data_IF_420156340913
#
_entry.id   IF_420156340913
#
_cell.length_a   1.000
_cell.length_b   1.000
_cell.length_c   1.000
_cell.angle_alpha   90.00
_cell.angle_beta   90.00
_cell.angle_gamma   90.00
#
_symmetry.space_group_name_H-M   'P 1'
#
loop_
_entity.id
_entity.type
_entity.pdbx_description
1 polymer ?
#
# COMPACT_ATOMS: atom_id res chain seq x y z
N UNK A 1 -12.45 -6.76 2.17
CA UNK A 1 -10.86 -6.59 1.16
C UNK A 1 -10.80 -8.38 0.44
N UNK A 2 -10.93 -8.92 -0.87
CA UNK A 2 -10.40 -10.47 -0.87
C UNK A 2 -8.81 -10.22 -1.16
N UNK A 3 -8.45 -12.07 -0.55
CA UNK A 3 -6.90 -12.23 -0.77
C UNK A 3 -6.17 -11.68 -2.31
N UNK A 4 -7.28 -11.83 -3.43
CA UNK A 4 -6.69 -11.43 -4.73
C UNK A 4 -6.51 -9.78 -4.46
N UNK A 5 -7.08 -8.91 -3.76
CA UNK A 5 -7.05 -7.58 -3.70
C UNK A 5 -5.89 -7.18 -3.08
N UNK A 6 -5.44 -7.91 -1.98
CA UNK A 6 -4.19 -7.96 -1.01
C UNK A 6 -3.07 -8.23 -2.11
N UNK A 7 -3.14 -8.88 -2.66
CA UNK A 7 -2.39 -9.34 -4.21
C UNK A 7 -1.70 -8.66 -5.10
N UNK A 8 -3.08 -8.33 -5.86
CA UNK A 8 -2.86 -6.96 -6.86
C UNK A 8 -2.35 -5.77 -5.72
N UNK A 9 -2.44 -5.22 -4.71
CA UNK A 9 -2.20 -4.12 -4.20
C UNK A 9 -0.44 -4.15 -4.28
N UNK A 10 -0.20 -5.26 -3.34
CA UNK A 10 1.33 -5.62 -3.67
C UNK A 10 2.10 -5.88 -4.60
N UNK A 11 1.48 -6.10 -5.32
CA UNK A 11 1.96 -6.48 -6.85
C UNK A 11 1.78 -4.79 -7.78
N UNK A 12 1.21 -4.43 -7.66
CA UNK A 12 1.42 -2.69 -7.59
C UNK A 12 2.45 -1.79 -7.10
N UNK A 13 2.45 -2.22 -5.95
CA UNK A 13 3.68 -1.66 -5.09
C UNK A 13 4.36 -2.03 -5.28
N UNK A 14 5.11 -3.68 -5.81
CA UNK A 14 6.28 -3.99 -5.86
C UNK A 14 6.92 -3.39 -7.89
N UNK A 15 5.97 -3.05 -8.82
CA UNK A 15 6.03 -2.76 -9.54
C UNK A 15 6.70 -1.23 -9.88
N UNK A 16 5.50 -1.00 -8.91
CA UNK A 16 5.48 0.73 -9.01
C UNK A 16 6.64 1.44 -8.41
N UNK A 17 6.96 0.97 -6.82
CA UNK A 17 7.74 1.39 -6.30
C UNK A 17 8.88 0.75 -5.71
N UNK A 18 9.61 -0.52 -6.11
CA UNK A 18 11.04 -0.73 -6.17
C UNK A 18 11.69 -0.90 -7.23
N UNK A 19 12.99 -0.61 -6.64
CA UNK A 19 13.87 -0.36 -7.89
C UNK A 19 14.33 -1.72 -8.71
N UNK A 20 13.22 -2.06 -9.36
CA UNK A 20 13.75 -3.67 -10.48
C UNK A 20 14.69 -4.07 -10.44
N UNK A 21 16.21 -3.20 -11.17
CA UNK A 21 17.33 -3.41 -11.13
C UNK A 21 18.51 -3.68 -9.69
N UNK A 22 17.74 -2.96 -8.28
CA UNK A 22 18.27 -4.14 -6.87
C UNK A 22 17.93 -5.13 -6.80
N UNK A 23 16.35 -5.37 -7.14
CA UNK A 23 15.41 -6.77 -6.57
C UNK A 23 16.22 -7.75 -8.02
N UNK A 24 16.44 -7.32 -8.60
CA UNK A 24 17.07 -8.20 -9.70
C UNK A 24 17.66 -8.70 -8.95
N UNK A 25 19.25 -8.05 -8.69
CA UNK A 25 20.29 -8.40 -8.32
C UNK A 25 20.27 -9.30 -7.17
N UNK A 26 19.54 -8.49 -6.14
CA UNK A 26 18.82 -9.66 -4.82
C UNK A 26 18.68 -10.94 -5.41
N UNK A 27 17.42 -11.00 -6.41
CA UNK A 27 17.29 -12.36 -6.83
C UNK A 27 18.16 -13.01 -7.12
N UNK A 28 18.73 -12.64 -7.91
CA UNK A 28 20.03 -13.74 -8.70
C UNK A 28 21.12 -14.04 -7.30
N UNK A 29 21.17 -12.97 -6.68
CA UNK A 29 22.45 -13.12 -5.38
C UNK A 29 21.39 -14.62 -4.60
N UNK A 30 19.95 -14.34 -4.02
CA UNK A 30 19.27 -15.72 -3.73
C UNK A 30 19.41 -16.67 -4.70
N UNK A 31 18.84 -16.32 -5.58
CA UNK A 31 19.62 -18.08 -6.34
C UNK A 31 19.99 -18.46 -6.54
N UNK A 32 21.61 -18.12 -6.32
CA UNK A 32 22.59 -18.27 -6.48
C UNK A 32 23.04 -19.29 -5.20
N UNK A 33 22.36 -18.34 -4.23
CA UNK A 33 22.59 -18.97 -2.62
C UNK A 33 22.02 -20.11 -2.40
N UNK A 34 20.84 -20.18 -2.89
CA UNK A 34 20.00 -21.33 -2.86
C UNK A 34 20.83 -22.64 -3.86
N UNK A 35 20.97 -22.41 -4.55
CA UNK A 35 21.76 -23.40 -5.51
C UNK A 35 22.90 -23.84 -5.04
N UNK A 36 23.92 -23.32 -4.02
CA UNK A 36 25.14 -23.50 -3.43
C UNK A 36 24.81 -24.29 -2.49
N UNK A 37 23.84 -23.98 -1.49
CA UNK A 37 23.33 -24.66 -0.27
C UNK A 37 22.88 -26.04 -0.76
N UNK A 38 21.87 -26.26 -1.74
CA UNK A 38 21.83 -27.44 -2.09
C UNK A 38 22.96 -28.59 -2.95
N UNK A 39 23.38 -27.93 -3.38
CA UNK A 39 25.36 -28.53 -3.97
C UNK A 39 25.53 -29.06 -2.76
N UNK A 40 26.06 -28.46 -1.73
CA UNK A 40 26.82 -28.25 -0.60
C UNK A 40 26.00 -29.80 -0.04
N UNK A 41 24.78 -29.55 -0.05
CA UNK A 41 23.64 -30.65 0.89
C UNK A 41 24.12 -31.99 0.16
N UNK A 42 23.92 -31.85 -1.25
CA UNK A 42 23.52 -33.30 -2.12
C UNK A 42 25.06 -33.79 -1.47
N UNK A 43 26.30 -33.17 -1.72
CA UNK A 43 27.54 -33.41 -1.71
C UNK A 43 28.08 -33.90 -0.33
N UNK A 44 26.54 -33.10 0.72
CA UNK A 44 27.39 -33.82 2.57
C UNK A 44 26.50 -35.74 2.22
N UNK A 45 25.62 -35.73 1.34
CA UNK A 45 24.96 -37.21 1.06
C UNK A 45 25.93 -37.91 0.46
N UNK A 46 26.50 -37.29 -0.82
CA UNK A 46 27.63 -38.54 -1.73
C UNK A 46 28.27 -37.30 -2.28
N UNK A 47 29.25 -37.99 -1.96
CA UNK A 47 30.68 -36.74 -2.36
C UNK A 47 30.78 -36.57 -4.12
N UNK A 48 30.39 -37.43 -4.97
CA UNK A 48 30.47 -37.45 -6.00
C UNK A 48 28.99 -36.64 -6.56
N UNK A 49 28.01 -36.30 -5.76
CA UNK A 49 26.67 -35.39 -6.48
C UNK A 49 27.65 -34.25 -6.84
N UNK A 50 26.40 -34.41 -8.33
CA UNK A 50 26.83 -32.74 -9.17
C UNK A 50 25.08 -33.01 -9.80
N UNK A 51 24.64 -31.60 -9.69
CA UNK A 51 23.40 -31.07 -10.47
C UNK A 51 23.36 -31.68 -12.06
N UNK A 52 24.91 -31.98 -12.48
CA UNK A 52 25.24 -32.28 -14.09
C UNK A 52 24.61 -34.24 -13.82
N UNK A 53 24.66 -34.40 -13.30
CA UNK A 53 24.37 -36.23 -13.15
C UNK A 53 22.90 -36.56 -13.01
N UNK A 54 21.36 -35.24 -12.61
CA UNK A 54 20.66 -35.06 -12.35
C UNK A 54 20.50 -33.66 -13.00
N UNK A 55 19.80 -34.27 -14.08
CA UNK A 55 19.31 -32.58 -14.69
C UNK A 55 17.78 -32.50 -14.26
N UNK A 56 16.71 -33.17 -14.12
CA UNK A 56 15.62 -32.71 -13.72
C UNK A 56 15.70 -32.63 -12.20
N UNK A 57 16.34 -33.31 -11.52
CA UNK A 57 16.33 -32.33 -10.36
C UNK A 57 17.05 -30.90 -9.86
N UNK A 58 17.93 -30.67 -10.73
CA UNK A 58 18.57 -29.36 -11.16
C UNK A 58 17.68 -28.20 -11.52
N UNK A 59 16.41 -28.85 -12.75
CA UNK A 59 15.74 -28.00 -12.80
C UNK A 59 14.45 -27.12 -12.37
N UNK A 60 14.34 -28.61 -11.67
CA UNK A 60 12.84 -28.51 -10.14
C UNK A 60 13.64 -27.73 -9.37
N UNK A 61 14.49 -27.71 -8.63
CA UNK A 61 15.30 -26.95 -8.02
C UNK A 61 15.37 -25.68 -8.21
N UNK A 62 16.42 -24.97 -9.47
CA UNK A 62 15.82 -24.16 -10.19
C UNK A 62 14.51 -23.08 -9.89
N UNK A 63 13.26 -23.79 -10.74
CA UNK A 63 12.10 -23.21 -10.31
C UNK A 63 11.67 -22.72 -8.96
N UNK A 64 11.90 -23.40 -8.14
CA UNK A 64 11.67 -23.74 -6.66
C UNK A 64 12.60 -22.67 -6.18
N UNK A 65 13.61 -22.33 -6.75
CA UNK A 65 14.37 -21.24 -5.95
C UNK A 65 13.84 -19.67 -6.42
N UNK A 66 13.34 -19.78 -7.83
CA UNK A 66 12.70 -18.83 -8.27
C UNK A 66 11.59 -18.23 -7.57
N UNK A 67 10.81 -19.23 -7.33
CA UNK A 67 9.75 -19.28 -6.43
C UNK A 67 9.54 -18.58 -5.03
N UNK A 68 10.75 -19.53 -4.28
CA UNK A 68 11.64 -18.87 -3.05
C UNK A 68 11.66 -17.49 -3.41
N UNK A 69 12.35 -17.02 -4.04
CA UNK A 69 12.68 -15.49 -4.25
C UNK A 69 12.21 -14.57 -4.46
N UNK A 70 10.60 -14.80 -5.62
CA UNK A 70 9.45 -14.17 -5.64
C UNK A 70 8.91 -14.23 -4.68
N UNK A 71 8.75 -15.25 -3.52
CA UNK A 71 7.71 -14.80 -2.55
C UNK A 71 8.58 -14.27 -1.53
N UNK A 72 9.83 -14.10 -0.90
CA UNK A 72 10.64 -12.96 -0.75
C UNK A 72 10.16 -11.67 -1.00
N UNK A 73 10.25 -11.33 -2.36
CA UNK A 73 10.11 -9.97 -3.02
C UNK A 73 8.64 -9.71 -2.45
N UNK A 74 7.71 -10.37 -2.36
CA UNK A 74 6.43 -9.99 -1.89
C UNK A 74 6.32 -10.27 -0.50
N UNK A 75 6.90 -10.58 -0.07
CA UNK A 75 6.78 -10.93 1.21
C UNK A 75 7.46 -9.41 2.36
N UNK A 76 8.73 -8.90 1.85
CA UNK A 76 8.92 -7.51 1.78
C UNK A 76 8.15 -6.58 1.62
N UNK A 77 7.63 -6.52 0.52
CA UNK A 77 6.76 -5.32 -0.26
C UNK A 77 5.74 -5.39 0.96
N UNK A 78 4.82 -6.47 0.97
CA UNK A 78 3.90 -6.75 2.08
C UNK A 78 4.01 -6.48 3.33
N UNK A 79 5.26 -5.93 4.21
CA UNK A 79 6.07 -5.84 5.06
C UNK A 79 6.18 -4.44 4.53
N UNK A 80 6.61 -3.72 4.17
CA UNK A 80 6.62 -2.50 3.85
C UNK A 80 5.39 -1.44 3.10
N UNK A 81 4.82 -2.21 2.90
CA UNK A 81 3.03 -1.59 2.58
C UNK A 81 2.66 -0.55 3.67
N UNK A 82 2.56 -0.95 4.99
CA UNK A 82 2.02 -0.26 6.06
C UNK A 82 3.00 0.98 6.26
N UNK A 83 3.92 1.09 6.08
CA UNK A 83 5.16 1.92 6.59
C UNK A 83 4.86 2.81 5.35
N UNK A 84 4.93 2.54 4.16
CA UNK A 84 4.32 3.04 3.42
C UNK A 84 3.05 3.90 3.25
N UNK A 85 2.48 3.55 3.35
CA UNK A 85 0.59 3.65 3.76
C UNK A 85 0.60 5.36 4.54
N UNK A 86 1.46 5.20 5.41
CA UNK A 86 1.67 6.27 6.96
C UNK A 86 2.63 6.99 6.26
N UNK A 87 3.22 6.89 5.46
CA UNK A 87 4.05 7.96 4.87
C UNK A 87 3.01 8.67 3.91
N UNK A 88 2.20 8.40 3.19
CA UNK A 88 1.38 8.82 2.09
C UNK A 88 0.24 9.56 2.74
N UNK A 89 0.03 9.11 3.66
CA UNK A 89 -1.10 10.04 4.90
C UNK A 89 -0.08 11.89 4.85
N UNK A 90 0.49 11.99 4.93
CA UNK A 90 1.16 12.81 5.51
C UNK A 90 1.08 13.91 4.10
N UNK A 91 1.80 13.46 3.07
CA UNK A 91 1.70 13.51 1.74
C UNK A 91 0.71 13.96 0.74
N UNK A 92 -0.39 13.24 1.39
CA UNK A 92 -1.68 13.12 0.84
C UNK A 92 -2.35 14.59 1.36
N UNK A 93 -2.38 14.50 2.49
CA UNK A 93 -2.76 15.88 3.76
C UNK A 93 -2.33 16.82 2.91
N UNK A 94 -1.05 17.02 2.91
CA UNK A 94 -0.20 18.24 2.25
C UNK A 94 -0.54 18.82 0.73
N UNK A 95 -1.07 17.52 -0.14
CA UNK A 95 -1.03 18.03 -1.19
C UNK A 95 -2.73 18.36 -1.25
N UNK A 96 -3.62 17.61 -0.37
CA UNK A 96 -5.31 18.26 -0.47
C UNK A 96 -4.93 19.51 0.08
N UNK A 97 -4.07 19.72 1.14
CA UNK A 97 -4.58 21.41 2.17
C UNK A 97 -3.60 22.46 1.17
N UNK A 98 -2.26 22.11 0.86
CA UNK A 98 -1.90 23.21 -0.28
C UNK A 98 -2.27 23.45 -1.55
N UNK A 99 -3.48 22.65 -1.77
CA UNK A 99 -3.71 23.11 -3.37
C UNK A 99 -4.45 24.19 -3.33
N UNK A 100 -3.67 25.02 -4.12
CA UNK A 100 -4.66 26.59 -4.05
C UNK A 100 -5.65 27.02 -4.91
N UNK A 101 -5.74 25.97 -6.00
CA UNK A 101 -6.64 25.48 -6.85
C UNK A 101 -7.67 24.97 -7.04
N UNK A 102 -7.41 23.95 -6.00
CA UNK A 102 -8.95 22.89 -4.90
C UNK A 102 -9.52 23.89 -4.12
N UNK A 103 -8.50 24.55 -3.17
CA UNK A 103 -9.28 25.37 -2.46
C UNK A 103 -9.68 26.75 -2.71
N UNK A 104 -9.75 27.17 -3.98
CA UNK A 104 -10.88 27.75 -5.05
C UNK A 104 -11.75 27.21 -5.54
N UNK A 105 -11.44 26.05 -5.39
CA UNK A 105 -13.13 25.23 -5.95
C UNK A 105 -13.71 25.45 -5.06
N UNK A 106 -13.40 25.01 -3.98
CA UNK A 106 -14.06 24.53 -2.71
C UNK A 106 -14.80 25.65 -2.27
N UNK A 107 -14.28 26.91 -2.53
CA UNK A 107 -14.79 28.25 -1.90
C UNK A 107 -15.99 28.58 -2.96
N UNK A 108 -15.65 28.26 -4.68
CA UNK A 108 -16.18 28.36 -5.40
C UNK A 108 -17.80 27.47 -5.09
N UNK A 109 -17.79 26.54 -4.81
CA UNK A 109 -18.97 25.74 -4.11
C UNK A 109 -19.70 25.49 -3.37
N UNK A 110 -19.21 26.30 -2.05
CA UNK A 110 -19.20 27.09 -0.96
C UNK A 110 -20.33 28.46 -1.05
N UNK A 111 -19.59 28.81 -2.07
CA UNK A 111 -20.30 30.19 -2.48
C UNK A 111 -21.75 29.96 -2.99
N UNK A 112 -21.83 29.18 -4.20
CA UNK A 112 -22.64 28.49 -4.82
C UNK A 112 -23.96 28.32 -3.92
N UNK A 113 -23.73 27.56 -3.07
CA UNK A 113 -24.55 27.54 -1.85
C UNK A 113 -25.12 28.33 -0.84
N UNK A 114 -24.25 29.20 -0.41
CA UNK A 114 -24.96 30.31 0.48
C UNK A 114 -25.11 31.63 -0.15
N UNK A 115 -24.88 31.57 -1.24
CA UNK A 115 -25.47 32.87 -2.16
C UNK A 115 -24.51 33.70 -2.24
N UNK A 116 -24.88 34.68 -3.82
CA UNK A 116 -24.32 35.64 -4.19
C UNK A 116 -24.08 36.96 -3.11
N UNK A 117 -24.62 37.24 -2.20
CA UNK A 117 -24.88 38.47 -1.76
C UNK A 117 -23.66 38.46 -0.48
N UNK A 118 -22.80 37.50 -0.31
CA UNK A 118 -21.64 36.94 0.57
C UNK A 118 -19.77 37.23 0.02
N UNK A 119 -20.13 37.54 -1.18
CA UNK A 119 -18.41 37.70 -1.89
C UNK A 119 -18.24 39.36 -1.20
N UNK A 120 -16.87 38.81 -0.52
CA UNK A 120 -15.62 39.37 -0.34
C UNK A 120 -14.89 39.58 -1.02
N UNK A 121 -14.57 39.96 -2.64
CA UNK A 121 -13.28 39.59 -3.93
C UNK A 121 -12.99 38.16 -3.94
N UNK A 122 -12.87 37.70 -4.83
CA UNK A 122 -12.38 36.34 -5.37
C UNK A 122 -11.26 35.32 -4.61
N UNK A 123 -10.81 36.44 -3.49
CA UNK A 123 -10.36 35.04 -2.44
C UNK A 123 -11.06 35.17 -1.09
N UNK A 124 -11.56 36.07 -0.50
CA UNK A 124 -12.48 35.82 0.60
C UNK A 124 -13.86 35.57 0.63
N UNK A 125 -14.44 35.01 1.59
CA UNK A 125 -16.02 34.32 1.49
C UNK A 125 -15.73 35.01 2.87
N UNK A 126 -17.30 35.91 2.91
CA UNK A 126 -17.57 36.52 4.57
C UNK A 126 -18.77 35.51 4.41
N UNK A 127 -18.33 34.87 6.36
CA UNK A 127 -18.91 33.52 6.58
C UNK A 127 -20.38 34.65 7.82
N UNK A 128 -21.69 34.73 7.58
CA UNK A 128 -22.62 35.61 8.76
C UNK A 128 -22.71 34.49 9.84
N UNK A 129 -22.73 33.70 9.88
CA UNK A 129 -23.53 32.31 10.65
C UNK A 129 -22.85 31.38 10.62
N UNK A 130 -23.22 30.26 11.83
CA UNK A 130 -23.09 29.20 11.55
C UNK A 130 -23.15 27.95 10.51
N UNK A 131 -24.38 28.51 10.21
CA UNK A 131 -24.79 27.31 8.95
C UNK A 131 -23.93 27.80 7.23
N UNK A 132 -23.63 28.75 7.50
CA UNK A 132 -22.44 29.41 6.15
C UNK A 132 -21.23 28.31 6.66
N UNK A 133 -20.37 28.40 7.88
CA UNK A 133 -19.27 27.76 7.92
C UNK A 133 -19.60 26.35 8.01
N UNK A 134 -20.76 25.62 8.09
CA UNK A 134 -21.43 24.49 7.92
C UNK A 134 -20.96 23.82 6.75
N UNK A 135 -21.45 24.97 5.66
CA UNK A 135 -21.72 25.05 4.18
C UNK A 135 -20.33 25.17 3.71
N UNK A 136 -19.32 25.27 4.11
CA UNK A 136 -17.90 25.25 3.84
C UNK A 136 -17.45 24.46 3.69
N UNK A 137 -17.26 23.71 5.18
CA UNK A 137 -17.12 22.45 5.57
C UNK A 137 -17.91 21.42 4.92
N UNK A 138 -18.87 21.29 4.52
CA UNK A 138 -19.42 20.57 3.83
C UNK A 138 -18.76 20.43 2.36
N UNK A 139 -18.61 21.36 2.01
CA UNK A 139 -18.14 21.88 0.68
C UNK A 139 -16.69 21.01 0.56
N UNK A 140 -15.96 21.60 1.60
CA UNK A 140 -14.31 20.77 1.67
C UNK A 140 -14.32 18.98 1.50
N UNK A 141 -15.24 18.63 2.98
CA UNK A 141 -15.39 17.34 2.77
C UNK A 141 -16.00 16.50 2.08
N UNK A 142 -16.82 16.90 1.17
CA UNK A 142 -17.96 16.63 -0.40
C UNK A 142 -16.25 16.65 -1.18
N UNK A 143 -15.54 17.53 -1.49
CA UNK A 143 -14.32 17.81 -3.00
C UNK A 143 -13.78 17.07 -2.44
N UNK A 144 -13.43 16.27 -1.15
CA UNK A 144 -12.07 14.65 -1.08
C UNK A 144 -13.03 13.82 -1.60
N UNK A 145 -14.35 13.60 -1.26
CA UNK A 145 -14.54 12.20 -1.81
C UNK A 145 -14.29 11.70 -3.79
N UNK A 146 -14.68 12.81 -4.43
CA UNK A 146 -14.02 12.29 -5.60
C UNK A 146 -12.98 12.05 -6.79
N UNK A 147 -11.95 12.54 -6.18
CA UNK A 147 -10.48 12.64 -6.27
C UNK A 147 -9.79 11.19 -5.80
N UNK A 148 -10.06 11.11 -4.24
CA UNK A 148 -9.38 10.26 -3.52
C UNK A 148 -9.46 8.80 -4.02
N UNK A 149 -10.78 8.40 -4.80
CA UNK A 149 -9.95 7.27 -4.93
C UNK A 149 -9.39 6.94 -6.12
N UNK A 150 -8.64 7.68 -7.13
CA UNK A 150 -7.88 7.97 -8.47
C UNK A 150 -6.16 8.46 -7.95
N UNK A 151 -6.17 8.99 -6.31
CA UNK A 151 -4.82 9.00 -6.27
C UNK A 151 -4.32 7.85 -5.28
N UNK A 152 -3.30 7.25 -5.53
CA UNK A 152 -2.45 6.38 -4.79
C UNK A 152 -2.34 7.02 -3.46
N UNK A 153 -2.78 6.07 -2.55
CA UNK A 153 -2.83 4.51 -2.53
C UNK A 153 -3.93 3.99 -3.02
N UNK A 154 -5.13 4.28 -3.27
CA UNK A 154 -6.29 4.32 -3.24
C UNK A 154 -7.26 3.70 -4.81
N UNK A 155 -6.48 4.44 -5.66
CA UNK A 155 -6.59 4.22 -6.67
C UNK A 155 -6.01 2.97 -7.72
N UNK A 156 -5.40 2.19 -6.72
CA UNK A 156 -4.59 0.37 -7.17
C UNK A 156 -5.30 -0.35 -6.63
N UNK A 157 -6.51 -0.15 -5.68
CA UNK A 157 -7.31 -1.20 -5.24
C UNK A 157 -6.96 -1.10 -3.87
N UNK A 158 -6.67 -0.08 -3.07
CA UNK A 158 -6.72 -0.35 -1.28
C UNK A 158 -8.16 0.44 -1.46
N UNK A 159 -9.02 -0.28 -0.37
CA UNK A 159 -10.94 0.07 -0.29
C UNK A 159 -10.74 1.67 0.22
N UNK A 160 -11.17 2.38 -0.45
CA UNK A 160 -11.65 3.61 -0.12
C UNK A 160 -13.07 3.62 0.55
N UNK A 161 -13.03 4.01 1.78
CA UNK A 161 -14.25 4.52 2.55
C UNK A 161 -14.07 6.30 3.05
N UNK A 162 -15.21 7.10 2.62
CA UNK A 162 -15.11 8.48 3.02
C UNK A 162 -16.30 8.35 3.66
N UNK A 163 -16.53 9.26 5.21
CA UNK A 163 -17.47 9.78 6.17
C UNK A 163 -18.52 10.75 5.78
N UNK A 164 -19.50 10.63 5.66
CA UNK A 164 -20.76 11.35 4.98
C UNK A 164 -20.19 12.99 5.19
N UNK A 165 -20.15 13.95 4.26
CA UNK A 165 -19.81 15.67 4.29
C UNK A 165 -20.34 15.97 5.48
N UNK A 166 -22.09 15.61 5.80
CA UNK A 166 -22.53 16.13 6.89
C UNK A 166 -22.17 15.95 8.01
N UNK A 167 -21.39 15.10 8.61
CA UNK A 167 -21.58 14.27 9.64
C UNK A 167 -20.15 14.80 9.84
N UNK A 168 -18.92 15.15 9.01
CA UNK A 168 -17.55 15.64 8.84
C UNK A 168 -17.84 17.20 9.32
N UNK A 169 -18.64 18.16 8.64
CA UNK A 169 -18.87 19.41 8.23
C UNK A 169 -19.29 19.92 9.91
N UNK A 170 -20.37 18.82 10.27
CA UNK A 170 -20.45 18.91 12.27
C UNK A 170 -19.77 18.97 12.79
N UNK A 171 -18.66 17.86 12.95
CA UNK A 171 -17.70 17.68 13.80
C UNK A 171 -16.70 18.89 14.12
N UNK A 172 -16.47 18.94 12.23
CA UNK A 172 -15.32 20.28 12.02
C UNK A 172 -15.76 21.55 13.17
N UNK A 173 -16.97 22.06 12.25
CA UNK A 173 -17.86 23.42 13.36
C UNK A 173 -17.21 23.41 14.57
N UNK A 174 -18.07 22.04 15.23
CA UNK A 174 -18.23 21.92 16.96
C UNK A 174 -16.89 21.92 17.56
N UNK A 175 -15.75 21.29 16.90
CA UNK A 175 -14.35 21.03 17.01
C UNK A 175 -13.25 22.55 16.54
N UNK A 176 -14.08 23.27 15.72
CA UNK A 176 -13.36 24.49 15.27
C UNK A 176 -14.56 26.37 15.88
N UNK A 177 -14.78 26.57 16.98
CA UNK A 177 -16.32 27.31 17.38
C UNK A 177 -15.25 28.38 16.91
N UNK A 178 -16.20 28.94 16.41
CA UNK A 178 -15.76 30.75 16.37
C UNK A 178 -16.67 32.05 17.05
N UNK A 179 -16.12 32.76 17.91
CA UNK A 179 -16.10 33.68 19.07
C UNK A 179 -17.32 34.36 18.34
N UNK A 180 -17.24 34.81 17.23
CA UNK A 180 -18.28 36.52 16.93
C UNK A 180 -18.28 35.96 15.18
N UNK A 181 -19.47 36.35 14.95
CA UNK A 181 -20.01 36.41 13.00
C UNK A 181 -19.81 37.88 13.13
N UNK A 182 -19.91 38.27 11.24
CA UNK A 182 -19.38 37.87 10.61
C UNK A 182 -17.90 37.52 11.04
N UNK A 183 -17.58 36.49 9.97
CA UNK A 183 -15.50 36.53 9.84
C UNK A 183 -15.65 36.48 8.18
N UNK A 184 -14.57 36.86 7.92
CA UNK A 184 -14.05 36.82 6.72
C UNK A 184 -12.95 35.72 6.81
N UNK A 185 -13.07 34.93 5.54
CA UNK A 185 -11.99 33.98 5.53
C UNK A 185 -11.17 33.27 4.33
N UNK A 186 -9.98 32.84 3.91
CA UNK A 186 -9.22 32.76 2.86
C UNK A 186 -9.69 31.51 2.09
N UNK A 187 -9.14 30.87 0.91
CA UNK A 187 -9.50 29.83 0.33
C UNK A 187 -8.91 29.13 1.41
N UNK A 188 -7.79 29.10 1.96
CA UNK A 188 -6.62 28.30 3.09
C UNK A 188 -7.43 28.75 4.71
N UNK A 189 -8.13 28.09 5.21
CA UNK A 189 -8.85 28.43 6.41
C UNK A 189 -8.93 26.87 7.36
N UNK A 190 -8.65 27.20 8.42
CA UNK A 190 -9.08 25.76 9.35
C UNK A 190 -10.28 24.71 9.26
N UNK A 191 -11.10 25.11 8.81
CA UNK A 191 -12.14 24.22 8.57
C UNK A 191 -12.53 23.43 7.31
N UNK A 192 -11.78 24.50 6.00
CA UNK A 192 -11.12 23.13 5.04
C UNK A 192 -10.28 22.76 5.24
N UNK A 193 -9.55 22.91 5.85
CA UNK A 193 -7.98 21.90 6.54
C UNK A 193 -8.81 20.52 7.04
N UNK A 194 -8.96 21.14 8.31
CA UNK A 194 -9.58 20.03 8.96
C UNK A 194 -10.63 18.90 8.21
N UNK A 195 -12.13 19.59 7.85
CA UNK A 195 -12.61 18.55 6.76
C UNK A 195 -12.10 17.56 5.83
N UNK A 196 -10.72 18.43 5.39
CA UNK A 196 -10.40 17.93 4.21
C UNK A 196 -9.62 16.57 5.21
N UNK A 197 -8.48 17.05 6.26
CA UNK A 197 -7.45 15.90 6.73
C UNK A 197 -8.45 14.89 7.59
N UNK A 198 -10.09 15.33 8.08
CA UNK A 198 -10.96 14.30 8.66
C UNK A 198 -11.29 13.32 7.51
N UNK A 199 -11.74 13.18 6.47
CA UNK A 199 -11.86 12.53 5.20
C UNK A 199 -10.60 11.94 4.68
N UNK A 200 -9.41 12.45 4.82
CA UNK A 200 -8.00 11.62 4.84
C UNK A 200 -8.30 10.78 5.51
N UNK A 201 -8.22 10.97 6.97
CA UNK A 201 -7.32 10.54 7.86
C UNK A 201 -8.91 9.40 8.23
N UNK A 202 -10.21 9.28 7.63
CA UNK A 202 -10.44 8.23 7.69
C UNK A 202 -10.29 6.85 6.85
N UNK A 203 -10.03 7.61 5.57
CA UNK A 203 -9.81 6.90 4.33
C UNK A 203 -8.43 5.87 4.34
N UNK A 204 -7.35 6.87 4.86
CA UNK A 204 -6.31 6.01 4.96
C UNK A 204 -6.44 5.36 6.62
N UNK A 205 -7.50 5.40 7.18
CA UNK A 205 -7.48 4.45 8.17
C UNK A 205 -8.54 3.35 7.73
N UNK A 206 -8.90 3.35 7.46
CA UNK A 206 -9.83 2.10 6.98
C UNK A 206 -9.10 1.20 5.98
N UNK A 207 -8.84 2.21 4.86
CA UNK A 207 -7.42 1.48 3.78
C UNK A 207 -6.24 0.91 5.02
N UNK A 208 -5.78 1.06 5.57
CA UNK A 208 -4.46 0.94 6.74
C UNK A 208 -5.23 -0.57 7.44
N UNK A 209 -6.35 -0.54 7.72
CA UNK A 209 -6.98 -1.53 8.82
C UNK A 209 -7.18 -2.73 7.92
N UNK A 210 -7.91 -2.58 6.49
CA UNK A 210 -8.25 -3.94 5.54
C UNK A 210 -7.21 -4.42 5.14
N UNK A 211 -5.93 -3.37 4.99
CA UNK A 211 -4.91 -3.84 4.13
C UNK A 211 -3.89 -4.88 4.82
N UNK A 212 -3.89 -4.30 6.43
CA UNK A 212 -3.12 -4.86 7.79
C UNK A 212 -3.84 -6.43 7.74
N UNK A 213 -4.92 -6.64 7.31
CA UNK A 213 -5.75 -8.38 7.86
C UNK A 213 -5.27 -9.03 6.15
N UNK A 214 -5.12 -8.60 5.45
CA UNK A 214 -4.77 -8.58 4.00
C UNK A 214 -3.26 -9.40 3.74
N UNK A 215 -2.37 -8.36 3.87
CA UNK A 215 -1.07 -8.15 3.88
C UNK A 215 -0.59 -9.70 5.17
N UNK A 216 -0.97 -9.74 6.35
CA UNK A 216 -0.94 -10.61 7.60
C UNK A 216 -1.56 -11.72 6.27
N UNK A 217 -2.50 -12.34 6.28
CA UNK A 217 -2.58 -13.54 5.57
C UNK A 217 -1.92 -13.64 5.10
N UNK A 218 -1.37 -12.82 3.47
CA UNK A 218 -0.74 -13.04 2.52
C UNK A 218 0.87 -13.40 2.87
N UNK A 219 1.09 -12.71 3.99
CA UNK A 219 2.51 -12.67 4.47
C UNK A 219 2.53 -14.46 4.72
N UNK A 220 1.50 -14.96 5.82
CA UNK A 220 1.46 -16.47 6.38
C UNK A 220 2.03 -17.04 5.22
N UNK A 221 1.10 -16.94 4.41
CA UNK A 221 0.62 -17.72 2.89
C UNK A 221 2.00 -18.35 2.64
N UNK A 222 2.66 -16.73 2.02
CA UNK A 222 3.79 -16.90 1.64
C UNK A 222 5.07 -17.63 2.47
N UNK A 223 4.99 -17.91 3.38
CA UNK A 223 5.71 -18.21 4.36
C UNK A 223 6.08 -19.78 4.66
N UNK A 224 4.70 -19.93 4.84
CA UNK A 224 4.37 -21.16 4.51
C UNK A 224 4.44 -21.71 3.44
N UNK A 225 4.57 -21.08 1.74
CA UNK A 225 4.93 -21.76 0.76
C UNK A 225 6.11 -21.57 1.13
N UNK A 226 7.24 -20.74 1.14
CA UNK A 226 8.58 -20.93 1.16
C UNK A 226 9.23 -21.95 2.03
N UNK A 227 8.49 -22.26 3.19
CA UNK A 227 9.04 -23.37 4.16
C UNK A 227 8.68 -24.57 3.42
N UNK A 228 7.68 -25.42 2.23
CA UNK A 228 7.26 -26.24 1.60
C UNK A 228 8.40 -26.37 0.34
N UNK A 229 8.69 -24.99 -0.22
CA UNK A 229 9.58 -24.93 -1.10
C UNK A 229 11.50 -25.58 -0.42
N UNK A 230 11.31 -24.60 0.80
CA UNK A 230 12.72 -25.28 0.94
C UNK A 230 12.70 -26.51 1.25
N UNK A 231 11.99 -26.98 2.34
CA UNK A 231 11.84 -28.34 2.61
C UNK A 231 11.86 -29.24 1.79
N UNK A 232 10.83 -29.10 0.13
CA UNK A 232 10.42 -30.10 -0.74
C UNK A 232 11.89 -30.14 -1.48
N UNK A 233 12.77 -28.99 -1.58
CA UNK A 233 14.30 -28.83 -2.39
C UNK A 233 15.12 -30.03 -1.26
N UNK A 234 15.51 -29.36 -0.09
CA UNK A 234 16.01 -30.95 0.68
C UNK A 234 15.58 -31.96 0.67
N UNK A 235 14.93 -32.55 0.21
CA UNK A 235 14.27 -33.68 0.22
C UNK A 235 14.53 -34.30 -1.17
N UNK A 236 14.32 -33.57 -2.01
CA UNK A 236 14.37 -33.82 -3.75
C UNK A 236 15.85 -34.16 -3.82
N UNK A 237 16.89 -33.67 -3.33
CA UNK A 237 18.35 -33.34 -3.32
C UNK A 237 19.12 -34.96 -2.76
N UNK A 238 18.06 -34.75 -1.23
CA UNK A 238 19.01 -36.07 -0.54
C UNK A 238 18.34 -37.03 -1.33
N UNK A 239 16.74 -37.28 -1.53
CA UNK A 239 16.67 -38.67 -1.98
C UNK A 239 17.41 -39.08 -3.86
N UNK A 240 17.45 -37.61 -4.30
CA UNK A 240 18.17 -38.17 -5.41
C UNK A 240 19.80 -38.66 -5.53
N UNK A 241 20.48 -37.81 -4.48
CA UNK A 241 21.66 -38.24 -4.13
C UNK A 241 21.94 -39.29 -3.64
N UNK A 242 21.07 -40.04 -2.47
CA UNK A 242 21.03 -41.35 -2.21
C UNK A 242 20.63 -42.60 -3.60
N UNK A 243 19.97 -41.78 -4.00
CA UNK A 243 19.51 -42.86 -5.50
C UNK A 243 21.07 -42.53 -6.57
N UNK A 244 21.50 -41.86 -6.82
CA UNK A 244 23.19 -41.65 -7.47
C UNK A 244 24.20 -42.87 -6.86
N UNK A 245 24.32 -42.98 -4.79
CA UNK A 245 24.65 -44.22 -4.38
C UNK A 245 24.24 -45.27 -5.03
N UNK A 246 23.39 -45.21 -5.42
CA UNK A 246 22.57 -46.90 -5.28
C UNK A 246 23.36 -47.64 -7.09
N UNK A 247 22.89 -46.11 -7.94
CA UNK A 247 23.62 -47.08 -9.56
C UNK A 247 24.72 -46.95 -9.33
N UNK A 248 25.79 -45.95 -8.71
CA UNK A 248 27.33 -45.81 -8.96
C UNK A 248 27.80 -45.99 -7.55
N UNK A 249 27.61 -47.09 -6.89
CA UNK A 249 28.59 -47.63 -5.80
C UNK A 249 29.84 -47.20 -5.33
N UNK A 250 30.39 -46.95 -4.62
CA UNK A 250 31.67 -46.68 -4.93
C UNK A 250 32.59 -47.72 -4.76
N UNK A 251 33.44 -48.27 -5.29
CA UNK A 251 34.57 -49.20 -5.32
C UNK A 251 35.27 -48.66 -4.45
#
# INVERSE_FOLDING_TARGET
MTYFESLNFVNWLVFSRLDLPVWIWAMVALVGSLVLVQWLWGRAWNRQWSFGKSPLVAVLSSICAVMIGLSTLFWFAADRSNTWLEMQRTELVRQFTESGTRNRRIFRTALERIGESTSVAENALELRNERDTLTLAFAAASDVSCPLASKGPLGPGAPCRVRDATTVAEEVVRNIPVLTYPITVSPQNRWVEAAVTAQLDEALSFASTRLRAGTAELRQALGILMIVLITGQLLMVWVAAISDIRVHPKV
#
